data_IF_180839571756
#
_entry.id   IF_180839571756
#
_cell.length_a   1.000
_cell.length_b   1.000
_cell.length_c   1.000
_cell.angle_alpha   90.00
_cell.angle_beta   90.00
_cell.angle_gamma   90.00
#
_symmetry.space_group_name_H-M   'P 1'
#
loop_
_entity.id
_entity.type
_entity.pdbx_description
1 polymer ?
#
# COMPACT_ATOMS: atom_id res chain seq x y z
N UNK A 1 29.55 19.24 9.88
CA UNK A 1 28.45 19.24 8.88
C UNK A 1 27.32 18.28 8.92
N UNK A 2 26.38 18.91 9.77
CA UNK A 2 25.10 18.42 10.08
C UNK A 2 24.20 18.59 8.54
N UNK A 3 24.02 17.70 7.82
CA UNK A 3 23.12 17.70 6.76
C UNK A 3 21.64 17.28 7.46
N UNK A 4 21.39 18.25 7.89
CA UNK A 4 19.79 18.00 8.08
C UNK A 4 18.54 17.92 6.81
N UNK A 5 18.81 17.17 6.39
CA UNK A 5 17.98 16.39 5.05
C UNK A 5 16.84 17.06 5.49
N UNK A 6 15.62 18.12 5.41
CA UNK A 6 14.15 18.72 5.83
C UNK A 6 13.95 17.38 4.22
N UNK A 7 13.66 15.91 4.72
CA UNK A 7 13.12 15.06 4.24
C UNK A 7 11.57 15.83 4.08
N UNK A 8 11.24 16.24 2.79
CA UNK A 8 9.43 16.72 2.77
C UNK A 8 9.35 15.16 1.79
N UNK A 9 9.02 14.62 3.77
CA UNK A 9 8.04 13.14 3.91
C UNK A 9 6.67 12.88 2.86
N UNK A 10 6.83 12.42 1.64
CA UNK A 10 5.70 12.37 1.03
C UNK A 10 5.06 11.08 1.40
N UNK A 11 4.89 10.93 2.73
CA UNK A 11 4.20 10.17 3.62
C UNK A 11 2.55 9.77 3.37
N UNK A 12 2.10 8.82 2.62
CA UNK A 12 0.95 8.25 2.43
C UNK A 12 0.38 7.15 3.08
N UNK A 13 -0.89 7.11 3.30
CA UNK A 13 -1.74 6.44 3.75
C UNK A 13 -2.22 5.01 3.24
N UNK A 14 -2.29 3.97 3.32
CA UNK A 14 -3.33 2.90 2.78
C UNK A 14 -4.13 2.45 4.07
N UNK A 15 -5.30 2.91 3.32
CA UNK A 15 -6.58 3.07 3.94
C UNK A 15 -7.41 1.56 3.55
N UNK A 16 -7.91 0.86 5.08
CA UNK A 16 -9.08 -0.13 4.46
C UNK A 16 -9.29 -0.32 2.89
N UNK A 17 -8.65 -1.51 2.35
CA UNK A 17 -8.82 -1.99 0.82
C UNK A 17 -8.64 -1.19 0.06
N UNK A 18 -7.22 -0.26 0.17
CA UNK A 18 -6.22 0.42 -0.33
C UNK A 18 -5.04 -0.20 -1.07
N UNK A 19 -4.97 0.58 -2.11
CA UNK A 19 -3.09 -0.03 -2.44
C UNK A 19 -2.73 1.53 -2.84
N UNK A 20 -1.66 1.63 -2.51
CA UNK A 20 -0.69 2.85 -2.93
C UNK A 20 0.56 2.33 -3.41
N UNK A 21 1.16 3.14 -4.41
CA UNK A 21 2.54 2.77 -4.83
C UNK A 21 3.10 4.31 -5.59
N UNK A 22 4.35 3.82 -4.93
CA UNK A 22 4.78 5.34 -5.53
C UNK A 22 7.11 4.82 -6.02
N UNK A 23 7.09 5.36 -7.06
CA UNK A 23 8.43 5.04 -7.49
C UNK A 23 9.65 6.36 -7.04
N UNK A 24 8.69 7.20 -5.92
CA UNK A 24 9.88 8.27 -5.55
C UNK A 24 10.64 7.19 -3.94
N UNK A 25 11.86 7.34 -3.82
CA UNK A 25 12.60 6.40 -3.03
C UNK A 25 12.61 7.39 -2.09
N UNK A 26 11.86 8.50 -1.21
CA UNK A 26 11.90 9.29 -0.39
C UNK A 26 10.27 8.88 0.39
N UNK A 27 9.39 8.51 -0.50
CA UNK A 27 7.87 8.08 -0.02
C UNK A 27 7.71 7.09 0.87
N UNK A 28 6.87 7.37 1.86
CA UNK A 28 7.06 6.43 3.00
C UNK A 28 5.21 6.28 2.63
N UNK A 29 4.98 4.34 2.92
CA UNK A 29 3.62 4.33 2.39
C UNK A 29 3.18 3.47 3.83
N UNK A 30 2.26 3.79 4.88
CA UNK A 30 1.90 3.56 5.76
C UNK A 30 0.82 2.80 5.99
N UNK A 31 0.69 1.45 6.27
CA UNK A 31 -0.74 0.86 6.57
C UNK A 31 -0.77 1.26 8.49
N UNK A 32 -2.32 2.02 8.56
CA UNK A 32 -2.51 1.94 9.96
C UNK A 32 -3.51 1.01 10.36
N UNK A 33 -3.29 0.16 11.42
CA UNK A 33 -4.70 -0.52 12.16
C UNK A 33 -4.85 -1.93 11.86
N UNK A 34 -3.96 -2.45 11.54
CA UNK A 34 -3.79 -3.89 10.54
C UNK A 34 -3.96 -5.19 11.51
N UNK A 35 -5.03 -4.76 12.40
CA UNK A 35 -6.03 -5.96 13.50
C UNK A 35 -5.33 -6.84 12.65
N UNK A 36 -6.56 -7.80 12.14
CA UNK A 36 -7.17 -8.83 11.52
C UNK A 36 -6.87 -8.99 10.03
N UNK A 37 -6.49 -7.71 9.72
CA UNK A 37 -6.37 -6.78 7.93
C UNK A 37 -4.72 -7.62 7.47
N UNK A 38 -4.42 -7.85 6.69
CA UNK A 38 -3.41 -7.93 6.03
C UNK A 38 -2.42 -7.05 5.42
N UNK A 39 -1.33 -6.27 5.41
CA UNK A 39 -1.14 -4.92 4.83
C UNK A 39 0.26 -5.96 4.09
N UNK A 40 0.43 -5.66 2.59
CA UNK A 40 1.01 -6.52 1.67
C UNK A 40 1.94 -5.54 1.12
N UNK A 41 3.54 -5.74 1.12
CA UNK A 41 4.46 -4.80 0.54
C UNK A 41 5.01 -5.39 -0.66
N UNK A 42 5.28 -4.55 -1.81
CA UNK A 42 6.26 -5.27 -2.32
C UNK A 42 6.96 -4.16 -3.12
N UNK A 43 8.23 -4.27 -3.28
CA UNK A 43 9.00 -3.60 -3.98
C UNK A 43 9.99 -4.43 -5.19
N UNK A 44 10.22 -3.16 -6.41
CA UNK A 44 10.81 -4.07 -7.29
C UNK A 44 12.44 -3.19 -7.22
N UNK A 45 13.54 -3.68 -6.80
CA UNK A 45 14.72 -3.15 -6.78
C UNK A 45 15.11 -2.90 -8.29
N UNK A 46 14.91 -2.76 -9.23
CA UNK A 46 15.17 -2.77 -10.63
C UNK A 46 14.76 -1.48 -11.15
N UNK A 47 13.51 -0.94 -10.99
CA UNK A 47 12.88 0.18 -11.36
C UNK A 47 12.47 0.83 -10.12
N UNK A 48 12.94 0.38 -8.83
CA UNK A 48 12.43 1.15 -8.10
C UNK A 48 11.21 1.54 -7.13
N UNK A 49 10.33 1.14 -7.73
CA UNK A 49 8.86 0.88 -7.25
C UNK A 49 8.52 -0.21 -6.39
N UNK A 50 7.70 0.94 -5.24
CA UNK A 50 7.77 0.18 -4.18
C UNK A 50 5.62 0.53 -4.33
N UNK A 51 5.39 -0.78 -3.54
CA UNK A 51 3.97 -0.17 -2.90
C UNK A 51 3.54 -0.89 -2.11
N UNK A 52 2.15 -0.79 -1.56
CA UNK A 52 1.48 -1.14 -0.31
C UNK A 52 0.02 -1.68 -0.59
N UNK A 53 -0.40 -2.63 0.03
CA UNK A 53 -1.68 -3.29 -0.13
C UNK A 53 -2.66 -3.57 1.05
N UNK A 54 -3.40 -2.73 1.48
CA UNK A 54 -4.47 -3.10 2.26
C UNK A 54 -5.41 -4.05 2.17
N UNK A 55 -5.09 -5.25 2.11
CA UNK A 55 -6.16 -6.48 1.99
C UNK A 55 -7.14 -6.42 3.41
N UNK A 56 -8.18 -6.58 3.37
CA UNK A 56 -9.11 -6.57 4.28
C UNK A 56 -10.28 -8.10 4.02
N UNK A 57 -9.88 -8.74 3.34
CA UNK A 57 -10.82 -9.85 2.96
C UNK A 57 -10.08 -10.90 2.14
N UNK A 58 -9.96 -12.15 2.35
CA UNK A 58 -9.33 -13.09 1.46
C UNK A 58 -9.37 -13.41 0.20
N UNK A 59 -11.06 -13.61 -0.02
CA UNK A 59 -11.67 -13.38 -1.18
C UNK A 59 -13.05 -13.02 -1.45
N UNK A 60 -13.21 -12.73 -2.80
CA UNK A 60 -13.94 -12.35 -3.37
C UNK A 60 -14.80 -13.29 -4.21
N UNK A 61 -16.38 -13.57 -4.30
CA UNK A 61 -17.04 -14.46 -4.88
C UNK A 61 -17.17 -13.88 -6.18
N UNK A 62 -17.69 -12.73 -6.45
CA UNK A 62 -17.64 -12.19 -8.00
C UNK A 62 -16.41 -11.27 -8.38
N UNK A 63 -14.89 -11.99 -7.65
CA UNK A 63 -13.68 -11.23 -8.66
C UNK A 63 -14.10 -9.67 -8.49
N UNK A 64 -12.87 -9.34 -9.25
CA UNK A 64 -12.95 -7.63 -9.31
C UNK A 64 -14.20 -7.02 -9.61
N UNK A 65 -16.08 -7.69 -9.81
CA UNK A 65 -16.59 -7.29 -10.63
C UNK A 65 -17.81 -6.73 -9.15
N UNK A 66 -17.45 -7.48 -7.95
CA UNK A 66 -17.92 -6.99 -6.53
C UNK A 66 -18.06 -5.38 -6.59
N UNK A 67 -19.40 -5.25 -6.43
CA UNK A 67 -19.75 -3.29 -5.88
C UNK A 67 -19.41 -2.38 -5.28
N UNK A 68 -18.18 -2.87 -4.84
CA UNK A 68 -16.96 -1.57 -3.88
C UNK A 68 -15.53 -2.01 -4.56
N UNK A 69 -14.51 -1.54 -3.46
CA UNK A 69 -13.11 -1.66 -3.79
C UNK A 69 -12.85 -2.90 -4.07
N UNK A 70 -12.43 -2.92 -5.23
CA UNK A 70 -12.19 -4.69 -5.24
C UNK A 70 -10.49 -4.64 -4.76
N UNK A 71 -9.53 -3.45 -4.69
CA UNK A 71 -8.56 -4.08 -4.02
C UNK A 71 -8.59 -3.98 -2.37
N UNK A 72 -9.58 -4.22 -2.23
CA UNK A 72 -9.88 -5.19 -0.59
C UNK A 72 -9.93 -6.33 -0.55
N UNK A 73 -9.61 -7.29 -1.50
CA UNK A 73 -9.73 -8.57 -1.45
C UNK A 73 -7.64 -9.11 -1.61
N UNK A 74 -7.54 -10.25 -1.05
CA UNK A 74 -6.37 -10.80 -1.63
C UNK A 74 -6.52 -11.80 -3.31
N UNK A 75 -7.62 -11.96 -3.99
CA UNK A 75 -7.97 -12.60 -4.84
C UNK A 75 -7.81 -11.98 -6.17
N UNK A 76 -8.26 -11.05 -6.18
CA UNK A 76 -8.03 -9.87 -7.56
C UNK A 76 -7.20 -9.13 -8.32
#
# INVERSE_FOLDING_TARGET
MVVETATQEKSFVANLGEIKISNDPEATISCLGVGSCIALCMYDPQTGVGGMAHIVLPFSDNGAQSRGNATKYANV
#
